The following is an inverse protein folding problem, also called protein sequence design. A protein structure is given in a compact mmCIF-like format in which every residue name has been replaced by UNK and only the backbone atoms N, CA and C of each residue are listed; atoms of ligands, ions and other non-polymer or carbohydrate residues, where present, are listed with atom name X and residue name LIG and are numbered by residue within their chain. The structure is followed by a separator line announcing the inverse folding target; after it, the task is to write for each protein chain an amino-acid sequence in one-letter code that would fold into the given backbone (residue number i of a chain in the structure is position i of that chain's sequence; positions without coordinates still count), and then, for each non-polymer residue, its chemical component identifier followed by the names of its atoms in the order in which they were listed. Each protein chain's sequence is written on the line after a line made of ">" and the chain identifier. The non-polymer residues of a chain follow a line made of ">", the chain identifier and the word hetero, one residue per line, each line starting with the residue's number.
data_IF_098403149274
#
_entry.id   IF_098403149274
#
_cell.length_a   1.000
_cell.length_b   1.000
_cell.length_c   1.000
_cell.angle_alpha   90.00
_cell.angle_beta   90.00
_cell.angle_gamma   90.00
#
_symmetry.space_group_name_H-M   'P 1'
#
loop_
_entity.id
_entity.type
_entity.pdbx_description
1 polymer ?
#
# COMPACT_ATOMS: atom_id res chain seq x y z
N UNK A 1 1.37 -1.08 56.41
CA UNK A 1 1.55 -0.38 55.55
C UNK A 1 2.84 -1.36 54.76
N UNK A 2 2.75 -2.37 54.16
CA UNK A 2 4.49 -3.10 53.43
C UNK A 2 4.91 -1.98 52.79
N UNK A 3 5.85 -1.87 53.23
CA UNK A 3 7.12 -0.88 52.47
C UNK A 3 7.84 -2.20 51.32
N UNK A 4 7.22 -1.55 49.98
CA UNK A 4 7.97 -2.94 49.17
C UNK A 4 9.62 -2.36 48.75
N UNK A 5 10.21 -2.70 49.50
CA UNK A 5 11.53 -2.70 49.26
C UNK A 5 12.28 -3.15 47.51
N UNK A 6 12.35 -1.81 47.28
CA UNK A 6 12.71 -2.19 45.96
C UNK A 6 14.51 -2.96 45.90
N UNK A 7 14.67 -4.09 45.23
CA UNK A 7 16.19 -4.11 44.90
C UNK A 7 16.70 -3.33 44.56
N UNK A 8 17.91 -2.49 44.87
CA UNK A 8 18.87 -1.97 44.04
C UNK A 8 19.50 -2.63 43.01
N UNK A 9 18.93 -3.26 41.92
CA UNK A 9 19.73 -4.01 40.94
C UNK A 9 21.09 -2.94 40.82
N UNK A 10 22.14 -3.64 40.96
CA UNK A 10 23.31 -2.71 40.45
C UNK A 10 23.26 -3.50 38.65
N UNK A 11 23.52 -2.52 37.76
CA UNK A 11 23.46 -3.29 36.41
C UNK A 11 25.27 -4.20 36.34
N UNK A 12 24.73 -5.49 36.29
CA UNK A 12 26.05 -5.64 35.91
C UNK A 12 26.40 -5.34 34.12
N UNK A 13 27.95 -5.64 34.44
CA UNK A 13 28.08 -5.75 32.58
C UNK A 13 27.62 -6.67 31.60
N UNK A 14 26.93 -8.26 32.51
CA UNK A 14 26.20 -9.17 31.71
C UNK A 14 24.97 -8.45 31.40
N UNK A 15 24.17 -7.76 32.25
CA UNK A 15 22.62 -7.52 32.05
C UNK A 15 22.76 -6.83 30.98
N UNK A 16 23.63 -5.59 30.74
CA UNK A 16 23.79 -4.57 29.65
C UNK A 16 24.40 -5.40 28.12
N UNK A 17 24.80 -6.29 28.06
CA UNK A 17 25.27 -7.43 27.40
C UNK A 17 24.34 -8.06 26.87
N UNK A 18 23.25 -8.46 27.40
CA UNK A 18 22.19 -9.00 27.12
C UNK A 18 20.85 -8.57 26.50
N UNK A 19 20.95 -6.89 27.46
CA UNK A 19 19.76 -5.58 26.58
C UNK A 19 20.82 -5.65 25.27
N UNK A 20 21.51 -5.09 25.20
CA UNK A 20 22.44 -5.04 23.45
C UNK A 20 22.07 -6.49 22.65
N UNK A 21 22.09 -7.28 22.88
CA UNK A 21 21.75 -8.36 22.48
C UNK A 21 19.82 -8.38 21.58
N UNK A 22 19.62 -8.31 22.65
CA UNK A 22 17.80 -8.59 22.63
C UNK A 22 17.73 -7.22 21.51
N UNK A 23 18.68 -5.94 22.16
CA UNK A 23 17.68 -4.53 21.07
C UNK A 23 18.62 -4.95 19.64
N UNK A 24 19.77 -5.90 19.23
CA UNK A 24 20.20 -6.37 18.39
C UNK A 24 19.01 -7.11 17.25
N UNK A 25 19.03 -8.45 18.13
CA UNK A 25 17.98 -8.84 17.50
C UNK A 25 16.52 -8.13 17.15
N UNK A 26 15.77 -7.46 17.50
CA UNK A 26 15.14 -6.77 17.75
C UNK A 26 15.28 -5.63 16.74
N UNK A 27 16.27 -5.18 16.66
CA UNK A 27 16.17 -4.13 15.73
C UNK A 27 16.85 -4.97 13.94
N UNK A 28 17.37 -6.28 13.84
CA UNK A 28 17.87 -7.32 12.85
C UNK A 28 16.26 -7.91 12.01
N UNK A 29 15.13 -8.18 13.58
CA UNK A 29 14.30 -8.99 12.78
C UNK A 29 13.06 -7.49 12.54
N UNK A 30 12.99 -6.63 13.17
CA UNK A 30 12.07 -5.29 12.40
C UNK A 30 12.78 -4.77 10.80
N UNK A 31 14.22 -4.75 10.88
CA UNK A 31 14.50 -4.38 9.42
C UNK A 31 14.56 -5.59 8.79
N UNK A 32 14.32 -6.61 8.95
CA UNK A 32 13.80 -8.00 8.12
C UNK A 32 12.45 -7.86 7.96
N UNK A 33 11.68 -7.81 8.45
CA UNK A 33 10.42 -7.48 8.51
C UNK A 33 10.05 -6.63 7.30
N UNK A 34 10.60 -4.78 7.98
CA UNK A 34 10.06 -3.46 6.87
C UNK A 34 11.17 -3.45 5.62
N UNK A 35 12.06 -4.00 5.82
CA UNK A 35 12.74 -4.33 4.51
C UNK A 35 12.20 -5.18 3.63
N UNK A 36 11.46 -5.86 3.63
CA UNK A 36 11.09 -7.23 3.25
C UNK A 36 9.40 -6.41 2.31
N UNK A 37 8.76 -5.48 3.25
CA UNK A 37 7.72 -4.65 2.90
C UNK A 37 7.96 -3.99 1.83
N UNK A 38 8.50 -3.58 1.77
CA UNK A 38 9.52 -2.08 1.01
C UNK A 38 9.68 -2.56 -0.66
N UNK A 39 9.92 -3.85 -0.83
CA UNK A 39 9.96 -4.09 -1.95
C UNK A 39 8.36 -4.62 -2.50
N UNK A 40 7.82 -3.54 -2.75
CA UNK A 40 6.51 -3.33 -3.54
C UNK A 40 7.32 -3.37 -4.97
N UNK A 41 7.73 -4.62 -5.55
CA UNK A 41 7.57 -4.97 -6.94
C UNK A 41 6.55 -4.22 -8.08
N UNK A 42 7.20 -4.18 -9.07
CA UNK A 42 6.59 -3.30 -10.14
C UNK A 42 4.99 -3.61 -9.96
N UNK A 43 4.52 -2.67 -9.93
CA UNK A 43 2.95 -3.00 -9.72
C UNK A 43 2.14 -2.29 -11.20
N UNK A 44 1.40 -3.26 -11.47
CA UNK A 44 0.72 -2.90 -12.92
C UNK A 44 -1.21 -2.16 -12.23
N UNK A 45 -1.55 -1.14 -12.44
CA UNK A 45 -2.57 -0.38 -12.70
C UNK A 45 -4.17 -1.33 -14.09
N UNK A 46 -5.42 -1.51 -13.46
CA UNK A 46 -5.73 -2.16 -14.21
C UNK A 46 -7.22 -0.71 -13.69
N UNK A 47 -7.51 -0.14 -14.59
CA UNK A 47 -8.63 0.66 -14.66
C UNK A 47 -10.21 -0.16 -15.03
N UNK A 48 -11.41 -0.12 -14.66
CA UNK A 48 -12.21 -0.67 -15.30
C UNK A 48 -13.60 0.20 -14.99
N UNK A 49 -14.12 0.42 -16.08
CA UNK A 49 -15.68 1.20 -15.92
C UNK A 49 -16.78 0.55 -16.61
N UNK A 50 -17.44 0.93 -15.31
CA UNK A 50 -18.83 -0.26 -15.83
C UNK A 50 -18.73 -1.76 -15.97
N UNK A 51 -17.29 -2.56 -15.34
CA UNK A 51 -17.08 -3.77 -15.55
C UNK A 51 -16.57 -4.03 -16.65
N UNK A 52 -15.81 -3.11 -17.31
CA UNK A 52 -15.15 -3.37 -18.50
C UNK A 52 -14.10 -2.77 -18.60
N UNK A 53 -12.59 -3.50 -18.66
CA UNK A 53 -11.54 -2.88 -18.47
C UNK A 53 -10.96 -1.97 -19.50
N UNK A 54 -10.82 -0.15 -19.58
CA UNK A 54 -10.50 0.61 -20.11
C UNK A 54 -9.06 0.86 -20.64
N UNK A 55 -8.29 0.68 -19.23
CA UNK A 55 -7.00 0.70 -19.23
C UNK A 55 -6.19 0.07 -18.33
N UNK A 56 -4.75 -0.48 -18.84
CA UNK A 56 -4.15 -1.18 -18.28
C UNK A 56 -2.49 -0.71 -18.73
N UNK A 57 -1.63 -0.49 -17.77
CA UNK A 57 -0.50 -0.08 -17.64
C UNK A 57 0.49 -0.51 -16.04
N UNK A 58 1.91 -0.39 -16.63
CA UNK A 58 2.57 -0.33 -15.44
C UNK A 58 2.79 0.69 -14.50
N UNK A 59 2.65 0.88 -13.03
CA UNK A 59 2.51 2.25 -12.07
C UNK A 59 3.83 2.74 -12.39
N UNK A 60 4.64 2.09 -12.98
CA UNK A 60 6.54 2.80 -13.16
C UNK A 60 6.40 4.03 -14.25
N UNK A 61 5.31 4.13 -14.69
CA UNK A 61 5.30 4.62 -16.45
C UNK A 61 4.35 5.69 -16.38
N UNK A 62 4.90 7.26 -16.15
CA UNK A 62 4.02 8.20 -15.84
C UNK A 62 2.66 8.27 -16.88
N UNK A 63 1.63 8.67 -16.27
CA UNK A 63 0.42 8.15 -17.93
C UNK A 63 -0.62 9.39 -17.20
N UNK A 64 -1.42 9.68 -17.71
CA UNK A 64 -2.77 10.67 -17.69
C UNK A 64 -4.01 10.00 -18.30
N UNK A 65 -4.80 9.34 -17.37
CA UNK A 65 -6.06 8.62 -18.44
C UNK A 65 -7.15 9.75 -17.83
N UNK A 66 -7.70 10.09 -19.03
CA UNK A 66 -9.20 11.01 -18.79
C UNK A 66 -10.50 9.46 -19.01
N UNK A 67 -11.48 9.40 -17.95
CA UNK A 67 -12.67 8.84 -18.35
C UNK A 67 -13.50 10.00 -18.38
N UNK A 68 -14.15 9.61 -19.28
CA UNK A 68 -15.21 9.96 -20.31
C UNK A 68 -16.71 9.56 -19.70
N UNK A 69 -17.26 10.03 -18.79
CA UNK A 69 -19.04 8.87 -18.51
C UNK A 69 -19.84 10.27 -18.76
N UNK A 70 -20.44 9.84 -17.67
CA UNK A 70 -21.96 11.01 -16.59
C UNK A 70 -20.88 11.82 -16.27
N UNK A 71 -19.84 11.45 -15.42
CA UNK A 71 -18.83 12.38 -14.51
C UNK A 71 -17.28 12.21 -15.23
N UNK A 72 -17.19 13.27 -15.27
CA UNK A 72 -15.56 13.05 -15.61
C UNK A 72 -14.27 13.08 -14.98
N UNK A 73 -13.82 12.23 -14.96
CA UNK A 73 -12.83 11.74 -13.84
C UNK A 73 -11.25 11.90 -14.84
N UNK A 74 -10.47 12.05 -14.09
CA UNK A 74 -8.63 12.32 -14.48
C UNK A 74 -8.37 11.59 -13.61
N UNK A 75 -7.54 10.97 -13.89
CA UNK A 75 -6.79 9.41 -13.03
C UNK A 75 -4.82 9.67 -13.89
N UNK A 76 -4.53 10.21 -12.68
CA UNK A 76 -3.03 9.97 -12.55
C UNK A 76 -1.88 9.45 -12.04
N UNK A 77 -1.20 8.95 -12.90
CA UNK A 77 -0.41 7.77 -12.41
C UNK A 77 1.01 8.80 -12.39
N UNK A 78 2.01 8.70 -11.42
CA UNK A 78 3.23 9.65 -11.42
C UNK A 78 4.65 8.71 -11.58
N UNK A 79 4.11 7.69 -12.06
CA UNK A 79 5.35 6.60 -11.72
C UNK A 79 6.02 6.02 -10.05
N UNK A 80 4.99 6.21 -9.34
CA UNK A 80 5.13 5.76 -8.15
C UNK A 80 4.11 5.53 -7.59
N UNK A 81 2.83 6.50 -7.70
CA UNK A 81 1.44 6.06 -7.09
C UNK A 81 0.49 6.29 -8.36
N UNK A 82 -1.00 5.83 -8.36
CA UNK A 82 -2.31 6.37 -8.74
C UNK A 82 -2.75 7.28 -8.10
N UNK A 83 -3.59 7.63 -8.31
CA UNK A 83 -4.55 8.67 -7.78
C UNK A 83 -5.81 9.13 -8.97
N UNK A 84 -6.85 9.80 -8.35
CA UNK A 84 -7.96 10.70 -9.12
C UNK A 84 -7.91 11.66 -8.64
N UNK A 85 -7.09 12.68 -9.81
CA UNK A 85 -6.84 14.16 -9.65
C UNK A 85 -7.88 15.10 -9.32
N UNK A 86 -8.65 14.50 -10.25
CA UNK A 86 -10.22 15.58 -10.49
C UNK A 86 -11.36 14.38 -10.93
N UNK A 87 -12.25 14.46 -10.55
CA UNK A 87 -13.89 14.11 -10.72
C UNK A 87 -15.03 15.31 -10.30
N UNK A 88 -15.84 14.95 -11.31
CA UNK A 88 -17.43 15.67 -11.08
C UNK A 88 -18.01 15.03 -10.53
N UNK A 89 -17.54 13.82 -9.74
CA UNK A 89 -18.65 13.59 -9.24
C UNK A 89 -18.92 14.00 -7.84
N UNK A 90 -20.41 13.59 -7.39
CA UNK A 90 -20.72 14.77 -6.34
C UNK A 90 -20.91 14.32 -4.92
N UNK A 91 -20.24 12.83 -4.82
CA UNK A 91 -19.31 12.40 -3.27
C UNK A 91 -17.99 12.96 -3.31
N UNK A 92 -16.89 12.94 -4.22
CA UNK A 92 -16.02 13.17 -4.78
C UNK A 92 -14.91 12.13 -4.03
N UNK A 93 -15.72 10.96 -3.27
CA UNK A 93 -14.84 10.20 -2.15
C UNK A 93 -13.54 9.51 -3.37
N UNK A 94 -13.75 9.07 -4.24
CA UNK A 94 -12.44 8.66 -5.48
C UNK A 94 -11.24 9.31 -5.18
N UNK A 95 -11.26 11.19 -4.87
CA UNK A 95 -10.28 12.02 -5.14
C UNK A 95 -9.53 12.10 -3.59
N UNK A 96 -10.80 12.28 -2.67
CA UNK A 96 -10.43 11.70 -0.81
C UNK A 96 -9.72 10.57 -0.72
N UNK A 97 -10.12 9.31 -1.31
CA UNK A 97 -9.15 8.27 -1.26
C UNK A 97 -7.94 8.22 -1.35
N UNK A 98 -7.25 9.47 -2.33
CA UNK A 98 -6.59 9.58 -2.54
C UNK A 98 -4.88 8.91 -3.35
N UNK A 99 -3.68 8.80 -2.53
CA UNK A 99 -2.97 7.61 -3.43
C UNK A 99 -2.59 6.68 -3.67
N UNK A 100 -3.02 5.62 -4.79
CA UNK A 100 -2.54 4.46 -4.44
C UNK A 100 -1.10 4.15 -4.75
N UNK A 101 -0.77 2.97 -3.70
CA UNK A 101 0.95 2.88 -4.06
C UNK A 101 1.22 1.52 -3.86
N UNK A 102 0.74 0.53 -3.10
CA UNK A 102 0.91 -0.70 -2.92
C UNK A 102 -0.61 -1.27 -3.93
N UNK A 103 0.22 -2.81 -4.37
CA UNK A 103 -0.47 -3.46 -4.81
C UNK A 103 -1.40 -3.99 -3.75
N UNK A 104 -2.55 -4.38 -4.09
CA UNK A 104 -4.12 -4.88 -3.70
C UNK A 104 -4.82 -3.52 -2.99
N UNK A 105 -4.50 -2.20 -2.81
CA UNK A 105 -5.22 -0.74 -3.17
C UNK A 105 -5.85 -0.58 -4.45
N UNK A 106 -7.31 -0.16 -3.86
CA UNK A 106 -7.86 0.38 -5.15
C UNK A 106 -8.75 1.36 -4.58
N UNK A 107 -9.09 2.21 -5.87
CA UNK A 107 -9.63 3.37 -5.75
C UNK A 107 -11.43 3.08 -6.57
N UNK A 108 -12.08 3.78 -5.81
CA UNK A 108 -13.53 3.22 -6.33
C UNK A 108 -14.15 4.47 -6.69
N UNK A 109 -14.84 4.41 -7.68
CA UNK A 109 -15.70 5.78 -7.93
C UNK A 109 -17.07 4.93 -8.07
N UNK A 110 -18.18 5.04 -6.99
CA UNK A 110 -19.59 4.62 -7.35
C UNK A 110 -20.23 5.62 -8.46
N UNK A 111 -20.79 6.00 -8.42
CA UNK A 111 -21.33 7.28 -9.25
C UNK A 111 -21.39 6.82 -10.57
N UNK A 112 -19.55 6.68 -11.25
CA UNK A 112 -19.66 6.41 -12.56
C UNK A 112 -19.22 4.75 -12.64
N UNK A 113 -18.93 4.12 -11.60
CA UNK A 113 -18.78 2.77 -11.81
C UNK A 113 -17.03 2.31 -11.74
N UNK A 114 -16.26 3.14 -11.67
CA UNK A 114 -14.76 3.19 -12.17
C UNK A 114 -14.39 2.91 -10.79
N UNK A 115 -13.28 1.36 -11.74
CA UNK A 115 -12.56 1.10 -10.15
C UNK A 115 -11.08 1.07 -10.86
N UNK A 116 -10.41 1.65 -9.96
CA UNK A 116 -8.89 1.74 -10.59
C UNK A 116 -7.80 0.48 -9.57
N UNK A 117 -7.98 -0.06 -9.77
CA UNK A 117 -7.04 -1.35 -8.78
C UNK A 117 -5.37 -2.05 -9.55
N UNK A 118 -4.97 -1.57 -8.33
CA UNK A 118 -3.14 -2.07 -8.34
C UNK A 118 -3.08 -3.46 -7.84
N UNK A 119 -2.55 -4.20 -8.93
CA UNK A 119 -2.02 -5.66 -8.80
C UNK A 119 -0.75 -5.66 -8.93
N UNK A 120 0.01 -6.84 -7.91
CA UNK A 120 1.29 -6.72 -8.30
C UNK A 120 1.90 -7.62 -9.45
N UNK A 121 2.81 -6.83 -10.46
CA UNK A 121 3.35 -8.15 -11.73
C UNK A 121 3.10 -9.75 -11.32
N UNK A 122 2.24 -10.39 -11.64
CA UNK A 122 2.35 -11.74 -12.08
C UNK A 122 3.90 -12.23 -12.71
N UNK A 123 4.57 -12.56 -11.73
CA UNK A 123 5.57 -13.70 -11.83
C UNK A 123 4.83 -15.14 -12.26
N UNK A 124 5.12 -15.63 -13.10
CA UNK A 124 4.50 -16.47 -14.07
C UNK A 124 4.34 -17.83 -13.60
N UNK A 125 4.45 -17.71 -11.82
CA UNK A 125 4.43 -18.72 -11.10
C UNK A 125 3.51 -18.82 -9.66
N UNK A 126 2.45 -17.39 -10.17
CA UNK A 126 1.58 -17.70 -9.01
C UNK A 126 0.12 -18.61 -9.47
N UNK A 127 -0.34 -19.62 -8.75
CA UNK A 127 -1.23 -19.98 -8.80
C UNK A 127 -2.33 -19.03 -8.88
N UNK A 128 -3.24 -18.91 -9.56
CA UNK A 128 -4.81 -18.24 -10.06
C UNK A 128 -5.52 -18.73 -8.28
N UNK A 129 -5.44 -18.47 -7.18
CA UNK A 129 -6.19 -18.03 -6.30
C UNK A 129 -7.51 -17.33 -6.99
N UNK A 130 -8.38 -18.04 -7.67
CA UNK A 130 -9.55 -17.43 -8.08
C UNK A 130 -10.66 -17.57 -6.62
N UNK A 131 -10.45 -16.32 -5.59
CA UNK A 131 -11.68 -16.47 -4.52
C UNK A 131 -12.49 -16.01 -5.10
N UNK A 132 -13.46 -16.49 -5.75
CA UNK A 132 -14.44 -16.14 -6.21
C UNK A 132 -15.45 -15.39 -4.79
#
# INVERSE_FOLDING_TARGET
>A
MKSTHSPKLRPTFFDALVVLLVLALAIGTAWWFYGGLRRSGPAEYIITHRGEEIARGELSQPREIAVDGEYHLRIVCDGQSIYVHHSDCPTQDCVRTGKATHPGQSIVCLPEQVIVKLVGMKTESDPDLIIG
#
